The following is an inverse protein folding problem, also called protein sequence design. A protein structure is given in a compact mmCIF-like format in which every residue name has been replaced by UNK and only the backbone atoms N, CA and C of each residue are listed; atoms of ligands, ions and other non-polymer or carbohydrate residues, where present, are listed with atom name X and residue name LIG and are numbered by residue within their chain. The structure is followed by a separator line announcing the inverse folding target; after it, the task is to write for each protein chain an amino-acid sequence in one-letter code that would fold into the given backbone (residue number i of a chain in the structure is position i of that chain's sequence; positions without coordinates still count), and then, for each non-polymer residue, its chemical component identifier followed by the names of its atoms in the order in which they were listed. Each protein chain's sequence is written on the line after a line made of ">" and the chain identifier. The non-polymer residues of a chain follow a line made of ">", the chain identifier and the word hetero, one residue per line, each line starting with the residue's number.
data_IF_487674355578
#
_entry.id   IF_487674355578
#
_cell.length_a   1.000
_cell.length_b   1.000
_cell.length_c   1.000
_cell.angle_alpha   90.00
_cell.angle_beta   90.00
_cell.angle_gamma   90.00
#
_symmetry.space_group_name_H-M   'P 1'
#
loop_
_entity.id
_entity.type
_entity.pdbx_description
1 polymer ?
#
# COMPACT_ATOMS: atom_id res chain seq x y z
N UNK A 1 8.85 -11.72 0.15
CA UNK A 1 8.50 -13.12 0.42
C UNK A 1 7.77 -13.52 -1.37
N UNK A 2 7.22 -14.37 -1.70
CA UNK A 2 6.49 -14.06 -3.01
C UNK A 2 4.90 -13.95 -2.78
N UNK A 3 3.91 -13.29 -3.46
CA UNK A 3 3.03 -12.67 -3.07
C UNK A 3 1.58 -13.76 -3.18
N UNK A 4 1.13 -14.68 -2.69
CA UNK A 4 -0.28 -14.83 -3.07
C UNK A 4 -0.81 -14.48 -3.96
N UNK A 5 -1.59 -14.92 -4.59
CA UNK A 5 -2.69 -14.24 -5.51
C UNK A 5 -3.99 -13.54 -5.07
N UNK A 6 -4.61 -14.56 -3.89
CA UNK A 6 -5.81 -14.52 -3.38
C UNK A 6 -6.20 -13.35 -1.86
N UNK A 7 -4.21 -13.01 -1.82
CA UNK A 7 -4.20 -11.57 -1.10
C UNK A 7 -4.04 -10.27 -2.07
N UNK A 8 -3.37 -10.55 -3.23
CA UNK A 8 -3.79 -9.95 -4.14
C UNK A 8 -5.03 -9.02 -4.62
N UNK A 9 -6.49 -10.43 -4.67
CA UNK A 9 -7.70 -9.86 -5.08
C UNK A 9 -8.29 -9.41 -4.31
N UNK A 10 -7.67 -9.50 -2.89
CA UNK A 10 -8.35 -8.67 -1.98
C UNK A 10 -8.65 -6.80 -2.02
N UNK A 11 -7.69 -6.76 -2.71
CA UNK A 11 -7.65 -5.02 -3.23
C UNK A 11 -7.85 -4.42 -4.16
N UNK A 12 -8.06 -3.43 -4.37
CA UNK A 12 -8.67 -2.48 -5.28
C UNK A 12 -7.62 -1.73 -5.91
N UNK A 13 -7.82 -1.52 -7.27
CA UNK A 13 -8.87 -2.34 -8.20
C UNK A 13 -7.89 -3.76 -8.79
N UNK A 14 -7.24 -4.84 -7.90
CA UNK A 14 -6.86 -5.40 -8.25
C UNK A 14 -7.66 -6.41 -8.44
N UNK A 15 -8.64 -6.57 -7.85
CA UNK A 15 -10.06 -7.54 -7.73
C UNK A 15 -10.39 -7.65 -8.81
N UNK A 16 -10.79 -6.87 -9.56
CA UNK A 16 -10.76 -6.76 -10.89
C UNK A 16 -9.99 -7.06 -11.71
N UNK A 17 -8.71 -7.79 -12.01
CA UNK A 17 -8.24 -8.25 -13.10
C UNK A 17 -8.27 -9.89 -13.48
N UNK A 18 -7.77 -10.10 -14.69
CA UNK A 18 -8.20 -11.07 -14.96
C UNK A 18 -7.13 -12.63 -13.98
N UNK A 19 -7.73 -13.69 -13.30
CA UNK A 19 -6.44 -14.57 -13.50
C UNK A 19 -5.46 -14.82 -13.88
N UNK A 20 -5.25 -14.59 -15.20
CA UNK A 20 -3.94 -14.82 -15.38
C UNK A 20 -2.67 -13.04 -15.39
N UNK A 21 -3.46 -12.04 -15.65
CA UNK A 21 -2.76 -11.15 -14.95
C UNK A 21 -2.42 -10.80 -13.49
N UNK A 22 -3.62 -11.31 -12.92
CA UNK A 22 -3.03 -11.41 -11.52
C UNK A 22 -2.08 -12.61 -11.20
N UNK A 23 -1.89 -13.45 -11.37
CA UNK A 23 -0.85 -14.41 -11.39
C UNK A 23 0.67 -14.02 -12.24
N UNK A 24 0.17 -13.00 -13.12
CA UNK A 24 1.69 -12.31 -13.19
C UNK A 24 2.36 -11.51 -12.78
N UNK A 25 1.18 -10.43 -12.01
CA UNK A 25 1.67 -9.60 -11.08
C UNK A 25 2.01 -9.91 -9.87
N UNK A 26 1.49 -11.15 -9.41
CA UNK A 26 1.77 -11.97 -7.51
C UNK A 26 3.56 -12.27 -8.43
N UNK A 27 4.11 -12.57 -9.27
CA UNK A 27 5.42 -12.67 -9.52
C UNK A 27 5.89 -11.76 -9.85
N UNK A 28 5.67 -10.86 -9.79
CA UNK A 28 6.61 -9.25 -9.83
C UNK A 28 6.27 -8.46 -8.66
N UNK A 29 5.47 -8.75 -7.88
CA UNK A 29 4.90 -7.99 -6.54
C UNK A 29 5.80 -8.82 -5.92
N UNK A 30 6.14 -8.03 -4.60
CA UNK A 30 7.28 -8.14 -3.50
C UNK A 30 6.09 -8.01 -1.98
N UNK A 31 6.09 -8.99 -1.21
CA UNK A 31 5.49 -8.80 -0.23
C UNK A 31 6.98 -8.88 1.22
N UNK A 32 6.94 -7.87 1.79
CA UNK A 32 8.05 -7.46 3.46
C UNK A 32 7.19 -6.90 4.64
N UNK A 33 7.73 -7.42 5.42
CA UNK A 33 7.71 -7.43 6.92
C UNK A 33 8.15 -6.56 7.37
N UNK A 34 6.87 -5.05 7.67
CA UNK A 34 8.42 -3.89 7.51
C UNK A 34 7.96 -3.62 9.39
N UNK A 35 9.40 -2.93 10.27
CA UNK A 35 9.36 -2.53 11.79
C UNK A 35 8.86 -1.62 11.47
N UNK A 36 8.20 -1.11 12.99
CA UNK A 36 7.58 -0.26 13.67
C UNK A 36 9.02 1.32 13.39
N UNK A 37 8.35 2.24 13.19
CA UNK A 37 8.84 3.62 13.17
C UNK A 37 9.59 3.90 11.06
N UNK A 38 9.13 2.79 10.50
CA UNK A 38 10.24 2.81 9.08
C UNK A 38 8.95 3.42 8.26
N UNK A 39 9.94 4.51 7.52
CA UNK A 39 8.90 5.40 6.66
C UNK A 39 8.65 4.66 5.57
N UNK A 40 8.14 4.19 4.99
CA UNK A 40 7.60 3.86 3.59
C UNK A 40 7.97 4.77 2.41
N UNK A 41 7.30 6.42 2.81
CA UNK A 41 7.56 7.30 1.71
C UNK A 41 7.10 8.21 2.26
N UNK A 42 7.74 9.61 1.57
CA UNK A 42 7.37 10.85 2.37
C UNK A 42 6.86 12.02 1.49
N UNK A 43 5.98 13.09 2.05
CA UNK A 43 5.21 13.92 1.30
C UNK A 43 5.95 14.67 0.58
N UNK A 44 5.49 14.75 -0.95
CA UNK A 44 6.55 15.54 -1.84
C UNK A 44 7.18 14.18 -2.68
N UNK A 45 7.22 12.92 -2.81
CA UNK A 45 7.97 11.83 -3.44
C UNK A 45 7.03 11.67 -4.58
N UNK A 46 7.95 11.31 -5.88
CA UNK A 46 7.36 10.67 -6.97
C UNK A 46 8.42 9.95 -7.03
N UNK A 47 7.85 8.60 -7.16
CA UNK A 47 8.22 7.74 -7.09
C UNK A 47 7.14 6.58 -8.17
N UNK A 48 7.80 5.39 -7.99
CA UNK A 48 7.16 4.23 -9.38
C UNK A 48 6.52 3.31 -8.45
N UNK A 49 6.08 3.17 -7.32
CA UNK A 49 5.81 2.12 -6.40
C UNK A 49 4.18 2.64 -6.02
N UNK A 50 3.63 0.84 -6.12
CA UNK A 50 2.24 0.86 -5.66
C UNK A 50 2.29 0.35 -4.02
N UNK A 51 1.89 0.82 -3.03
CA UNK A 51 1.80 0.45 -1.75
C UNK A 51 0.61 -0.46 -1.37
N UNK A 52 0.52 -1.55 -1.25
CA UNK A 52 -0.84 -2.31 -0.41
C UNK A 52 -0.54 -2.43 1.16
N UNK A 53 -1.34 -2.70 2.03
CA UNK A 53 -1.36 -2.61 3.28
C UNK A 53 -1.81 -4.09 3.48
N UNK A 54 -1.15 -5.39 3.82
CA UNK A 54 -1.67 -6.73 4.00
C UNK A 54 -2.16 -6.55 5.26
N UNK A 55 -1.61 -5.94 6.23
CA UNK A 55 -2.28 -6.28 8.13
C UNK A 55 -1.23 -5.06 8.24
N UNK A 56 -2.01 -4.87 9.84
CA UNK A 56 -0.94 -3.76 10.54
C UNK A 56 -1.58 -2.10 10.19
N UNK A 57 -1.31 -1.17 10.68
CA UNK A 57 -0.94 -0.07 10.99
C UNK A 57 -0.44 1.11 10.33
N UNK A 58 -0.77 2.07 9.22
CA UNK A 58 0.19 3.07 8.94
C UNK A 58 -0.23 4.79 9.38
N UNK A 59 0.67 4.93 9.96
CA UNK A 59 -0.07 6.76 10.25
C UNK A 59 0.45 7.37 9.21
N UNK A 60 -0.69 8.11 8.51
CA UNK A 60 -0.05 9.10 7.38
C UNK A 60 -0.39 10.44 8.23
N UNK A 61 1.19 11.09 7.91
CA UNK A 61 1.59 12.64 7.99
C UNK A 61 1.52 13.71 6.94
N UNK A 62 0.32 14.37 6.84
CA UNK A 62 0.21 15.30 5.74
C UNK A 62 0.68 16.26 6.11
N UNK A 63 1.17 17.59 5.13
CA UNK A 63 2.07 18.62 5.42
C UNK A 63 1.52 19.80 6.39
N UNK A 64 0.03 19.91 6.39
CA UNK A 64 -0.84 20.86 7.36
C UNK A 64 -0.55 20.18 8.45
N UNK A 65 -0.02 19.09 9.04
CA UNK A 65 -0.40 18.71 10.71
C UNK A 65 -0.90 17.86 10.90
N UNK A 66 -2.04 17.62 9.65
CA UNK A 66 -2.79 16.23 9.81
C UNK A 66 -2.30 14.93 10.14
N UNK A 67 -2.67 13.89 11.17
CA UNK A 67 -2.49 12.94 11.20
C UNK A 67 -3.67 12.13 10.85
N UNK A 68 -3.77 10.69 9.97
CA UNK A 68 -4.57 9.87 9.88
C UNK A 68 -3.86 8.69 9.84
N UNK A 69 -4.46 7.36 9.79
CA UNK A 69 -4.18 6.32 10.54
C UNK A 69 -4.80 5.32 9.27
N UNK A 70 -4.29 4.34 8.51
CA UNK A 70 -4.59 3.45 7.95
C UNK A 70 -4.45 1.85 8.02
N UNK A 71 -5.39 1.53 8.45
CA UNK A 71 -5.16 0.08 8.60
C UNK A 71 -5.67 -1.13 7.89
N UNK A 72 -4.84 -2.18 7.54
CA UNK A 72 -5.23 -2.41 6.35
C UNK A 72 -6.08 -3.14 6.57
N UNK A 73 -6.91 -4.17 7.41
CA UNK A 73 -7.82 -4.74 7.56
C UNK A 73 -9.48 -3.81 7.45
N UNK A 74 -9.26 -2.48 7.34
CA UNK A 74 -10.13 -1.76 7.04
C UNK A 74 -10.70 -1.75 5.55
N UNK A 75 -12.10 -1.06 5.58
CA UNK A 75 -12.57 -1.44 3.58
C UNK A 75 -11.73 -0.64 3.15
N UNK A 76 -11.02 0.70 3.90
CA UNK A 76 -10.04 1.83 3.21
C UNK A 76 -8.71 1.28 2.82
N UNK A 77 -7.91 0.07 3.65
CA UNK A 77 -7.05 -0.42 3.61
C UNK A 77 -7.01 -1.71 2.39
N UNK A 78 -7.82 -1.35 1.85
CA UNK A 78 -8.05 -2.33 0.48
C UNK A 78 -7.31 -1.27 -1.07
N UNK A 79 -7.08 0.05 -0.74
CA UNK A 79 -6.85 0.90 -1.49
C UNK A 79 -5.53 0.61 -1.38
N UNK A 80 -4.69 1.00 -2.68
CA UNK A 80 -3.20 1.87 -2.40
C UNK A 80 -2.72 2.78 -1.38
N UNK A 81 -2.10 2.36 -0.62
CA UNK A 81 -1.45 3.72 0.36
C UNK A 81 -0.95 4.88 -0.68
N UNK A 82 -1.29 6.15 -0.51
CA UNK A 82 -0.97 7.41 -0.87
C UNK A 82 -0.79 7.05 -2.49
N UNK A 83 -1.82 6.61 -3.35
CA UNK A 83 -1.83 6.58 -4.71
C UNK A 83 -1.29 8.01 -5.19
N UNK A 84 -1.53 8.94 -5.03
CA UNK A 84 -1.36 10.57 -5.45
C UNK A 84 -0.33 10.92 -5.42
N UNK A 85 0.07 11.32 -6.55
CA UNK A 85 1.59 11.72 -6.89
C UNK A 85 1.96 13.65 -7.03
N UNK A 86 2.63 14.51 -6.85
CA UNK A 86 3.43 13.76 -5.72
C UNK A 86 2.53 13.52 -4.47
N UNK A 87 3.48 12.29 -3.66
CA UNK A 87 2.68 11.57 -2.57
C UNK A 87 2.13 12.97 -1.30
N UNK A 88 1.00 13.13 -1.07
CA UNK A 88 0.65 14.09 -0.19
C UNK A 88 0.99 14.23 1.00
N UNK A 89 1.51 12.92 1.44
CA UNK A 89 1.26 12.62 3.10
C UNK A 89 2.86 11.63 2.93
N UNK A 90 3.20 11.97 4.58
CA UNK A 90 4.31 10.95 4.83
C UNK A 90 3.96 9.80 5.50
N UNK A 91 4.60 8.38 5.37
CA UNK A 91 3.57 7.05 5.38
C UNK A 91 4.95 6.72 6.57
N UNK A 92 4.34 6.18 7.63
CA UNK A 92 5.27 5.39 8.46
C UNK A 92 4.39 4.59 9.73
N UNK A 93 5.24 3.32 10.36
CA UNK A 93 4.82 2.20 10.52
C UNK A 93 4.93 2.54 12.10
#
# INVERSE_FOLDING_TARGET
>A
MSVEVSALASFYPLDKLRPECLEQLAREAISEDIGKGTVLFSAGDVDEQMIYLLSGEVRCEYPDGKIKTTDGSSLQGRYALGDLQPRRFTATV
#
